data_IF_804047251731
#
_entry.id   IF_804047251731
#
_cell.length_a   1.000
_cell.length_b   1.000
_cell.length_c   1.000
_cell.angle_alpha   90.00
_cell.angle_beta   90.00
_cell.angle_gamma   90.00
#
_symmetry.space_group_name_H-M   'P 1'
#
loop_
_entity.id
_entity.type
_entity.pdbx_description
1 polymer ?
#
# COMPACT_ATOMS: atom_id res chain seq x y z
N UNK A 1 6.83 -4.33 -0.18
CA UNK A 1 7.42 -5.62 -1.15
C UNK A 1 7.00 -6.42 0.32
N UNK A 2 6.28 -7.81 0.15
CA UNK A 2 6.41 -8.69 1.34
C UNK A 2 7.04 -9.84 0.62
N UNK A 3 7.72 -10.54 1.41
CA UNK A 3 8.37 -12.09 1.03
C UNK A 3 7.56 -12.87 2.05
N UNK A 4 6.93 -13.88 1.15
CA UNK A 4 5.70 -15.10 2.24
C UNK A 4 6.36 -16.23 2.47
N UNK A 5 6.01 -16.65 3.57
CA UNK A 5 6.61 -18.28 3.65
C UNK A 5 6.03 -19.00 2.77
N UNK A 6 5.44 -18.91 1.76
CA UNK A 6 4.64 -19.78 0.58
C UNK A 6 5.86 -19.74 -0.67
N UNK A 7 7.25 -18.69 -0.38
CA UNK A 7 7.74 -18.10 -1.56
C UNK A 7 7.20 -17.22 -2.93
N UNK A 8 5.99 -17.22 -2.45
CA UNK A 8 5.38 -15.66 -2.86
C UNK A 8 5.59 -14.26 -2.55
N UNK A 9 6.16 -13.52 -3.38
CA UNK A 9 5.86 -12.00 -3.00
C UNK A 9 4.79 -11.41 -3.43
N UNK A 10 4.31 -10.52 -2.67
CA UNK A 10 3.42 -9.07 -2.55
C UNK A 10 3.88 -7.53 -2.98
N UNK A 11 3.85 -7.39 -3.57
CA UNK A 11 3.89 -5.72 -4.14
C UNK A 11 3.01 -4.71 -3.71
N UNK A 12 2.77 -3.83 -2.94
CA UNK A 12 1.60 -2.82 -2.30
C UNK A 12 2.01 -1.60 -3.02
N UNK A 13 1.24 -1.01 -3.84
CA UNK A 13 1.18 0.45 -4.28
C UNK A 13 3.18 0.20 -4.75
N UNK A 14 3.69 1.51 -6.07
CA UNK A 14 4.88 1.72 -6.55
C UNK A 14 4.86 3.21 -6.73
N UNK A 15 6.06 3.89 -6.38
CA UNK A 15 6.12 4.84 -6.86
C UNK A 15 7.44 5.36 -7.28
N UNK A 16 7.89 6.24 -8.31
CA UNK A 16 9.18 6.48 -8.46
C UNK A 16 9.75 5.20 -9.12
N UNK A 17 9.38 4.24 -9.58
CA UNK A 17 9.62 3.05 -10.41
C UNK A 17 10.27 3.86 -11.95
N UNK A 18 11.33 4.33 -11.81
CA UNK A 18 11.42 4.91 -13.15
C UNK A 18 13.21 4.58 -13.17
N UNK A 19 13.65 4.22 -14.73
CA UNK A 19 14.83 3.61 -15.26
C UNK A 19 15.42 5.41 -15.12
N UNK A 20 15.85 5.93 -14.24
CA UNK A 20 16.18 7.11 -14.67
C UNK A 20 17.56 7.21 -14.03
N UNK A 21 19.05 7.58 -14.63
CA UNK A 21 20.19 7.71 -13.57
C UNK A 21 20.16 8.42 -12.00
N UNK A 22 20.64 7.08 -11.78
CA UNK A 22 21.26 6.85 -10.18
C UNK A 22 22.38 8.65 -9.86
N UNK A 23 21.09 8.52 -8.77
CA UNK A 23 21.65 9.67 -7.56
C UNK A 23 23.25 9.20 -7.27
N UNK A 24 24.24 9.43 -7.40
CA UNK A 24 25.47 8.96 -6.77
C UNK A 24 25.49 8.64 -5.22
N UNK A 25 25.54 7.85 -4.59
CA UNK A 25 26.14 7.43 -3.49
C UNK A 25 26.36 8.30 -2.80
N UNK A 26 27.46 9.58 -3.04
CA UNK A 26 27.90 10.34 -2.18
C UNK A 26 27.17 11.27 -1.63
N UNK A 27 25.54 11.83 -2.67
CA UNK A 27 25.40 12.97 -1.86
C UNK A 27 23.83 12.27 -0.94
N UNK A 28 23.89 10.87 -0.44
CA UNK A 28 23.49 10.42 0.34
C UNK A 28 23.97 10.24 2.24
N UNK A 29 25.38 10.32 1.46
CA UNK A 29 26.23 9.83 2.95
C UNK A 29 26.36 10.95 4.31
N UNK A 30 25.69 12.07 3.94
CA UNK A 30 25.80 13.14 5.04
C UNK A 30 24.60 13.78 5.21
N UNK A 31 23.23 13.15 5.47
CA UNK A 31 22.08 13.47 5.85
C UNK A 31 22.17 13.01 7.61
N UNK A 32 22.46 13.47 8.47
CA UNK A 32 22.25 12.49 9.75
C UNK A 32 20.96 12.52 10.12
N UNK A 33 20.28 11.60 9.96
CA UNK A 33 19.06 11.01 10.26
C UNK A 33 18.27 11.66 9.39
N UNK A 34 18.20 12.34 8.05
CA UNK A 34 17.51 12.83 7.64
C UNK A 34 17.53 12.53 5.92
N UNK A 35 17.38 11.85 5.54
CA UNK A 35 17.57 10.54 4.28
C UNK A 35 16.89 11.18 2.53
N UNK A 36 16.23 12.87 3.15
CA UNK A 36 15.70 13.28 2.16
C UNK A 36 15.07 12.21 0.62
N UNK A 37 14.14 11.83 1.58
CA UNK A 37 13.53 10.58 0.18
C UNK A 37 12.65 11.15 -0.48
N UNK A 38 11.97 12.43 -0.02
CA UNK A 38 10.72 13.09 -1.15
C UNK A 38 12.13 13.65 -2.54
N UNK A 39 13.00 13.88 -2.53
CA UNK A 39 13.86 14.66 -3.13
C UNK A 39 14.84 13.70 -3.85
N UNK A 40 15.30 12.66 -3.09
CA UNK A 40 15.68 11.20 -3.80
C UNK A 40 15.24 9.99 -3.43
N UNK A 41 14.12 10.11 -3.60
CA UNK A 41 13.51 8.39 -3.83
C UNK A 41 14.14 7.19 -4.17
N UNK A 42 13.96 6.35 -3.48
CA UNK A 42 14.75 4.78 -4.01
C UNK A 42 13.41 4.36 -4.87
N UNK A 43 14.26 3.71 -5.96
CA UNK A 43 13.72 2.84 -7.14
C UNK A 43 13.35 1.71 -6.87
N UNK A 44 12.24 1.20 -6.71
CA UNK A 44 11.70 0.16 -6.46
C UNK A 44 12.04 -0.65 -7.40
N UNK A 45 12.54 -0.79 -8.40
CA UNK A 45 13.36 -1.44 -9.70
C UNK A 45 14.10 -2.21 -9.18
N UNK A 46 15.08 -1.29 -9.06
CA UNK A 46 16.45 -1.58 -8.66
C UNK A 46 16.62 -2.05 -7.39
N UNK A 47 15.90 -1.40 -6.03
CA UNK A 47 15.41 -2.56 -5.04
C UNK A 47 15.26 -4.00 -4.92
N UNK A 48 13.89 -4.09 -5.80
CA UNK A 48 13.91 -5.67 -6.01
C UNK A 48 14.57 -6.76 -6.89
N UNK A 49 15.46 -5.75 -7.70
CA UNK A 49 16.44 -6.09 -8.52
C UNK A 49 18.03 -6.91 -7.61
N UNK A 50 18.39 -5.76 -6.76
CA UNK A 50 18.83 -6.38 -5.81
C UNK A 50 18.81 -7.53 -4.73
N UNK A 51 17.68 -7.69 -4.62
CA UNK A 51 17.86 -9.09 -4.00
C UNK A 51 17.13 -10.40 -4.69
N UNK A 52 17.51 -10.09 -6.23
CA UNK A 52 17.10 -11.54 -7.74
C UNK A 52 15.88 -11.36 -7.38
N UNK A 53 15.29 -10.76 -7.21
CA UNK A 53 13.62 -10.96 -7.45
C UNK A 53 13.31 -10.94 -8.80
N UNK A 54 12.78 -11.58 -9.59
CA UNK A 54 12.78 -11.71 -11.09
C UNK A 54 11.32 -11.96 -11.20
N UNK A 55 10.43 -12.26 -10.72
CA UNK A 55 8.72 -11.74 -10.93
C UNK A 55 8.04 -11.64 -9.60
N UNK A 56 6.90 -11.21 -9.93
CA UNK A 56 6.04 -10.94 -8.69
C UNK A 56 4.59 -11.52 -8.34
N UNK A 57 4.47 -12.12 -7.98
CA UNK A 57 3.31 -13.12 -7.79
C UNK A 57 2.48 -12.26 -7.84
N UNK A 58 1.93 -11.30 -6.67
CA UNK A 58 1.08 -9.96 -6.53
C UNK A 58 1.10 -9.05 -6.52
N UNK A 59 1.14 -7.85 -7.17
CA UNK A 59 0.88 -6.55 -7.16
C UNK A 59 -0.87 -5.92 -7.23
N UNK A 60 -0.56 -4.92 -5.51
CA UNK A 60 -1.71 -4.52 -5.03
C UNK A 60 -1.89 -3.31 -5.28
N UNK A 61 -2.64 -2.32 -6.29
CA UNK A 61 -2.75 -1.10 -6.31
C UNK A 61 -4.08 -0.90 -5.83
N UNK A 62 -3.89 0.29 -4.49
CA UNK A 62 -4.90 0.76 -3.15
C UNK A 62 -5.99 0.88 -3.73
N UNK A 63 -5.39 2.21 -4.61
CA UNK A 63 -6.34 3.00 -5.47
C UNK A 63 -5.86 3.62 -6.84
N UNK A 64 -6.72 4.09 -7.39
CA UNK A 64 -6.04 4.30 -8.89
C UNK A 64 -5.71 6.36 -8.80
N UNK A 65 -4.79 6.37 -7.57
CA UNK A 65 -3.99 7.45 -8.07
C UNK A 65 -2.76 7.69 -8.21
N UNK A 66 -2.30 8.65 -9.18
CA UNK A 66 -0.75 8.88 -9.78
C UNK A 66 0.24 8.41 -9.18
N UNK A 67 0.35 8.32 -7.37
CA UNK A 67 1.51 8.71 -6.42
C UNK A 67 1.41 6.85 -5.80
N UNK A 68 0.33 6.18 -6.29
CA UNK A 68 0.23 4.62 -5.96
C UNK A 68 0.58 3.81 -7.21
N UNK A 69 0.47 4.69 -8.65
CA UNK A 69 1.24 4.03 -9.74
C UNK A 69 2.23 4.52 -10.51
N UNK A 70 2.86 5.35 -10.25
CA UNK A 70 4.40 6.25 -10.66
C UNK A 70 5.47 5.40 -10.72
N UNK A 71 5.68 4.96 -12.17
CA UNK A 71 6.59 3.63 -12.71
C UNK A 71 5.94 2.04 -12.56
N UNK A 72 4.71 2.41 -12.43
CA UNK A 72 3.82 0.89 -12.98
C UNK A 72 4.41 -0.11 -13.87
N UNK A 73 3.89 0.92 -15.74
CA UNK A 73 4.50 0.11 -16.49
C UNK A 73 6.05 -0.15 -16.80
N UNK A 74 6.95 0.75 -16.14
CA UNK A 74 8.35 -0.11 -16.20
C UNK A 74 8.59 -0.96 -15.35
N UNK A 75 7.80 -0.94 -14.14
CA UNK A 75 8.37 -2.37 -13.22
C UNK A 75 7.23 -4.05 -13.70
N UNK A 76 6.41 -3.31 -14.49
CA UNK A 76 5.82 -4.63 -14.96
C UNK A 76 6.63 -4.72 -16.12
N UNK A 77 7.18 -4.14 -16.95
CA UNK A 77 8.29 -4.50 -17.92
C UNK A 77 9.36 -5.20 -17.60
N UNK A 78 9.67 -4.84 -16.09
CA UNK A 78 10.81 -5.32 -15.35
C UNK A 78 11.16 -7.03 -15.02
N UNK A 79 9.28 -6.67 -14.12
CA UNK A 79 9.30 -8.09 -13.31
C UNK A 79 7.42 -9.29 -14.14
N UNK A 80 7.61 -10.13 -14.48
CA UNK A 80 6.63 -10.36 -14.56
C UNK A 80 5.81 -11.05 -13.55
N UNK A 81 4.44 -10.24 -13.52
CA UNK A 81 3.16 -10.08 -12.58
C UNK A 81 2.51 -10.78 -13.20
N UNK A 82 2.11 -11.71 -11.70
CA UNK A 82 1.30 -12.72 -12.44
C UNK A 82 0.07 -12.07 -11.92
N UNK A 83 -0.69 -11.74 -10.91
CA UNK A 83 -1.69 -11.52 -10.66
C UNK A 83 -1.75 -9.75 -10.38
N UNK A 84 -2.85 -9.45 -11.01
CA UNK A 84 -2.73 -7.60 -10.31
C UNK A 84 -4.23 -6.94 -9.58
N UNK A 85 -3.97 -6.65 -8.19
CA UNK A 85 -5.25 -6.47 -7.60
C UNK A 85 -5.21 -4.79 -7.71
N UNK A 86 -7.18 -4.98 -8.43
CA UNK A 86 -7.89 -3.30 -8.32
C UNK A 86 -8.73 -3.27 -7.99
N UNK A 87 -9.42 -1.93 -8.00
CA UNK A 87 -10.72 -1.40 -7.45
C UNK A 87 -11.61 -1.64 -8.64
N UNK A 88 -12.78 -1.62 -8.15
CA UNK A 88 -14.37 -1.68 -9.23
C UNK A 88 -14.48 0.10 -9.35
N UNK A 89 -13.05 1.08 -9.88
CA UNK A 89 -12.93 2.40 -9.78
C UNK A 89 -13.72 2.60 -11.12
N UNK A 90 -14.17 3.56 -11.47
CA UNK A 90 -14.72 4.38 -12.58
C UNK A 90 -13.98 5.61 -12.75
N UNK A 91 -12.55 6.03 -12.05
CA UNK A 91 -11.97 7.02 -12.19
C UNK A 91 -11.03 7.02 -14.03
N UNK A 92 -11.52 8.46 -14.62
CA UNK A 92 -11.19 8.98 -15.95
C UNK A 92 -10.13 10.09 -15.66
N UNK A 93 -9.06 9.78 -16.29
CA UNK A 93 -7.95 10.95 -16.70
C UNK A 93 -7.48 11.60 -18.40
N UNK A 94 -8.27 12.66 -18.61
CA UNK A 94 -8.36 13.10 -19.66
C UNK A 94 -6.63 13.23 -20.40
N UNK A 95 -6.60 13.66 -21.65
CA UNK A 95 -5.39 13.76 -22.20
C UNK A 95 -5.17 15.27 -21.60
N UNK A 96 -5.78 16.44 -21.49
CA UNK A 96 -5.37 17.48 -21.30
C UNK A 96 -5.49 17.96 -19.74
N UNK A 97 -5.51 16.32 -19.15
CA UNK A 97 -5.49 16.64 -17.66
C UNK A 97 -3.71 16.99 -16.68
N UNK A 98 -3.75 17.70 -15.87
CA UNK A 98 -2.32 18.09 -15.38
C UNK A 98 -1.79 17.47 -14.87
N UNK A 99 -0.77 16.18 -15.24
CA UNK A 99 -0.06 14.85 -15.21
C UNK A 99 0.82 15.19 -14.20
N UNK A 100 1.18 16.76 -14.07
CA UNK A 100 2.03 17.22 -12.74
C UNK A 100 3.16 16.53 -12.82
N UNK A 101 4.01 15.82 -12.08
CA UNK A 101 5.24 15.13 -11.91
C UNK A 101 4.85 13.67 -12.68
N UNK A 102 4.03 13.08 -13.11
CA UNK A 102 3.53 11.76 -13.33
C UNK A 102 3.47 11.48 -14.87
N UNK A 103 3.47 10.44 -15.52
CA UNK A 103 3.56 10.22 -16.77
C UNK A 103 2.30 9.50 -17.09
N UNK A 104 1.74 10.33 -18.30
CA UNK A 104 0.41 10.02 -18.92
C UNK A 104 0.35 8.38 -19.07
N UNK A 105 1.66 7.88 -19.65
CA UNK A 105 2.35 6.26 -20.22
C UNK A 105 1.61 5.14 -18.93
N UNK A 106 2.09 5.68 -17.66
CA UNK A 106 1.57 4.59 -16.45
C UNK A 106 0.14 4.39 -16.31
N UNK A 107 -0.79 5.65 -16.80
CA UNK A 107 -2.01 5.61 -16.46
C UNK A 107 -2.77 5.03 -17.74
N UNK A 108 -2.01 4.85 -18.94
CA UNK A 108 -2.43 4.15 -20.18
C UNK A 108 -2.05 2.64 -20.06
N UNK A 109 -0.85 2.05 -19.36
CA UNK A 109 -0.66 1.02 -19.29
C UNK A 109 -1.95 0.41 -18.09
N UNK A 110 -1.98 0.91 -16.83
CA UNK A 110 -2.97 0.69 -15.91
C UNK A 110 -4.22 0.15 -16.21
N UNK A 111 -5.26 1.52 -17.46
CA UNK A 111 -6.29 0.90 -18.12
C UNK A 111 -5.97 -0.21 -19.16
N UNK A 112 -4.96 -0.84 -19.17
CA UNK A 112 -4.46 -1.72 -20.50
C UNK A 112 -4.70 -2.98 -19.40
N UNK A 113 -4.30 -3.09 -18.47
CA UNK A 113 -4.05 -3.83 -17.55
C UNK A 113 -5.59 -4.35 -16.51
N UNK A 114 -6.71 -3.37 -16.35
CA UNK A 114 -7.53 -3.38 -15.65
C UNK A 114 -8.37 -4.37 -15.93
N UNK A 115 -9.34 -5.31 -17.08
CA UNK A 115 -9.46 -6.25 -17.67
C UNK A 115 -9.22 -7.45 -17.90
N UNK A 116 -7.92 -7.14 -17.72
CA UNK A 116 -6.70 -8.37 -18.33
C UNK A 116 -7.41 -10.02 -17.20
N UNK A 117 -7.25 -11.02 -18.48
CA UNK A 117 -7.89 -12.12 -17.81
C UNK A 117 -6.57 -13.06 -17.66
N UNK A 118 -5.15 -13.25 -17.91
CA UNK A 118 -3.74 -13.69 -18.23
C UNK A 118 -3.39 -12.74 -17.36
N UNK A 119 -1.76 -12.60 -18.01
CA UNK A 119 -0.41 -11.75 -17.79
C UNK A 119 -0.80 -10.31 -17.23
N UNK A 120 -0.72 -9.47 -16.32
CA UNK A 120 -1.58 -10.11 -15.12
C UNK A 120 -3.10 -10.62 -15.34
N UNK A 121 -3.52 -11.38 -14.45
CA UNK A 121 -4.78 -11.84 -13.99
C UNK A 121 -4.78 -10.44 -12.92
N UNK A 122 -6.37 -9.98 -13.72
CA UNK A 122 -6.59 -8.68 -12.42
C UNK A 122 -8.10 -9.49 -11.62
N UNK A 123 -7.73 -9.09 -10.74
CA UNK A 123 -8.67 -9.63 -9.40
C UNK A 123 -9.27 -8.38 -8.86
N UNK A 124 -10.73 -8.09 -8.73
CA UNK A 124 -11.25 -6.88 -8.18
C UNK A 124 -12.11 -7.75 -6.87
N UNK A 125 -11.23 -7.40 -5.92
CA UNK A 125 -11.71 -7.67 -4.56
C UNK A 125 -12.33 -6.70 -3.37
N UNK A 126 -13.36 -7.78 -2.70
CA UNK A 126 -14.07 -6.54 -1.73
C UNK A 126 -13.40 -6.77 -0.07
N UNK A 127 -14.31 -6.36 0.56
CA UNK A 127 -14.41 -6.50 2.16
C UNK A 127 -14.66 -8.12 2.55
N UNK A 128 -14.07 -8.88 3.14
CA UNK A 128 -14.32 -10.36 3.34
C UNK A 128 -14.06 -10.97 2.38
N UNK A 129 -13.22 -11.01 1.21
CA UNK A 129 -12.94 -12.20 0.06
C UNK A 129 -12.06 -12.78 0.47
N UNK A 130 -12.53 -14.29 -0.18
CA UNK A 130 -11.66 -15.27 0.37
C UNK A 130 -10.94 -16.00 -0.83
N UNK A 131 -9.69 -16.46 -0.53
CA UNK A 131 -9.22 -17.29 -2.00
C UNK A 131 -7.86 -18.09 -1.33
N UNK A 132 -7.63 -18.94 -1.85
CA UNK A 132 -6.55 -19.83 -1.78
C UNK A 132 -5.27 -19.19 -1.60
N UNK A 133 -4.91 -18.49 -2.46
CA UNK A 133 -3.33 -17.67 -1.94
C UNK A 133 -3.26 -16.81 -1.38
N UNK A 134 -4.61 -16.05 -0.47
CA UNK A 134 -4.25 -15.02 0.32
C UNK A 134 -5.19 -15.19 1.61
N UNK A 135 -6.24 -16.18 1.35
CA UNK A 135 -6.58 -16.03 3.09
C UNK A 135 -7.42 -17.16 3.36
N UNK A 136 -7.43 -18.19 2.55
CA UNK A 136 -8.24 -19.54 2.96
C UNK A 136 -7.06 -20.46 2.98
N UNK A 137 -7.78 -21.60 3.32
CA UNK A 137 -6.96 -23.23 3.44
C UNK A 137 -7.95 -24.23 2.81
N UNK A 138 -7.63 -25.36 2.90
CA UNK A 138 -8.53 -26.28 2.99
C UNK A 138 -9.84 -26.47 3.16
N UNK A 139 -10.20 -25.83 4.72
CA UNK A 139 -11.20 -25.46 5.33
C UNK A 139 -11.42 -24.21 4.30
N UNK A 140 -11.39 -23.39 3.84
CA UNK A 140 -11.83 -21.70 3.84
C UNK A 140 -11.66 -20.85 4.59
N UNK A 141 -11.05 -20.78 5.42
CA UNK A 141 -11.16 -19.79 7.08
C UNK A 141 -9.63 -19.18 7.19
N UNK A 142 -8.83 -19.69 7.08
CA UNK A 142 -7.31 -19.24 6.91
C UNK A 142 -6.25 -19.83 6.23
N UNK A 143 -5.13 -19.57 6.17
CA UNK A 143 -4.06 -19.90 5.32
C UNK A 143 -3.98 -19.04 4.08
N UNK A 144 -3.25 -19.50 2.81
CA UNK A 144 -2.45 -18.60 2.03
C UNK A 144 -1.60 -17.60 2.28
N UNK A 145 -0.93 -16.50 1.95
CA UNK A 145 -0.03 -15.65 2.33
C UNK A 145 -0.13 -14.90 3.98
N UNK A 146 -1.51 -15.02 4.23
CA UNK A 146 -2.06 -14.73 5.44
C UNK A 146 -2.52 -12.58 5.15
N UNK A 147 -3.00 -12.49 4.04
CA UNK A 147 -3.85 -11.34 3.74
C UNK A 147 -4.95 -11.38 3.44
N UNK A 148 -5.57 -10.42 4.04
CA UNK A 148 -7.41 -10.31 4.68
C UNK A 148 -7.39 -8.97 4.02
N UNK A 149 -8.59 -9.07 3.03
CA UNK A 149 -9.16 -7.26 3.03
C UNK A 149 -9.81 -7.11 3.62
N UNK A 150 -9.92 -5.95 4.21
CA UNK A 150 -10.75 -5.02 5.34
C UNK A 150 -11.67 -4.13 4.76
N UNK A 151 -11.10 -3.81 3.42
CA UNK A 151 -11.79 -2.88 2.57
C UNK A 151 -11.23 -3.07 1.03
N UNK A 152 -11.77 -2.33 0.18
CA UNK A 152 -13.30 -1.45 0.15
C UNK A 152 -14.63 -2.26 0.08
N UNK A 153 -15.64 -1.67 0.69
CA UNK A 153 -16.62 -2.30 0.10
C UNK A 153 -17.28 -1.58 -0.88
N UNK A 154 -18.45 -2.49 -1.24
CA UNK A 154 -19.09 -2.32 -2.55
C UNK A 154 -19.59 -1.22 -2.73
N UNK A 155 -20.07 -0.79 -1.48
CA UNK A 155 -20.80 0.39 -1.44
C UNK A 155 -19.54 1.88 -1.26
N UNK A 156 -18.45 1.75 -0.63
CA UNK A 156 -17.71 2.51 -0.95
C UNK A 156 -16.78 3.03 -1.91
N UNK A 157 -16.50 1.72 -2.52
CA UNK A 157 -16.52 1.89 -4.42
C UNK A 157 -17.49 2.91 -4.84
N UNK A 158 -18.37 2.17 -4.81
CA UNK A 158 -19.81 3.19 -5.54
C UNK A 158 -19.56 4.38 -4.90
N UNK A 159 -20.13 5.03 -3.63
CA UNK A 159 -19.53 6.49 -3.31
C UNK A 159 -18.21 6.96 -3.54
N UNK A 160 -17.11 6.46 -3.90
CA UNK A 160 -16.23 6.75 -4.24
C UNK A 160 -16.03 7.16 -5.74
N UNK A 161 -16.84 6.45 -6.97
CA UNK A 161 -16.94 6.88 -7.86
C UNK A 161 -18.07 7.90 -8.47
N UNK A 162 -19.38 7.85 -7.56
CA UNK A 162 -20.11 9.37 -7.57
C UNK A 162 -19.59 10.34 -6.88
N UNK A 163 -18.39 10.35 -5.99
CA UNK A 163 -17.80 11.55 -5.48
C UNK A 163 -16.56 11.92 -5.89
N UNK A 164 -16.34 11.50 -6.71
CA UNK A 164 -14.32 11.31 -7.02
C UNK A 164 -13.59 11.33 -5.94
N UNK A 165 -13.97 11.06 -5.31
CA UNK A 165 -12.76 10.33 -4.10
C UNK A 165 -12.06 9.44 -3.86
N UNK A 166 -11.39 8.92 -4.94
CA UNK A 166 -10.73 7.62 -4.97
C UNK A 166 -10.22 7.08 -3.90
N UNK A 167 -9.84 8.02 -2.58
CA UNK A 167 -9.27 7.60 -1.36
C UNK A 167 -10.49 6.82 -0.83
N UNK A 168 -11.29 6.53 -1.09
CA UNK A 168 -12.41 6.40 -0.19
C UNK A 168 -12.67 4.60 -0.76
N UNK A 169 -11.92 4.37 -2.02
CA UNK A 169 -12.24 3.06 -2.40
C UNK A 169 -10.81 2.31 -2.13
N UNK A 170 -9.79 2.44 -1.60
CA UNK A 170 -8.73 2.25 -1.42
C UNK A 170 -8.84 0.73 -0.51
N UNK A 171 -8.12 -0.33 -0.64
CA UNK A 171 -7.76 -1.48 -0.19
C UNK A 171 -7.18 -1.20 0.85
N UNK A 172 -7.59 -1.93 2.06
CA UNK A 172 -7.17 -1.80 3.42
C UNK A 172 -7.01 -3.30 3.39
N UNK A 173 -5.82 -3.96 4.31
CA UNK A 173 -5.46 -5.17 3.75
C UNK A 173 -4.20 -4.97 5.42
N UNK A 174 -5.25 -6.50 6.38
CA UNK A 174 -4.11 -7.42 7.49
C UNK A 174 -3.80 -7.95 6.79
N UNK A 175 -2.40 -8.09 7.40
CA UNK A 175 -1.82 -9.10 6.83
C UNK A 175 -0.84 -9.99 7.82
N UNK A 176 -1.75 -11.15 8.25
CA UNK A 176 -1.14 -12.37 9.64
C UNK A 176 0.25 -12.76 8.94
N UNK A 177 1.16 -12.79 9.78
CA UNK A 177 2.56 -13.63 9.83
C UNK A 177 2.88 -14.36 11.32
N UNK A 178 3.08 -15.47 11.51
CA UNK A 178 2.90 -15.87 12.65
C UNK A 178 1.50 -15.42 13.82
N UNK A 179 2.09 -14.25 14.94
CA UNK A 179 1.31 -13.83 15.96
C UNK A 179 1.40 -12.18 15.84
N UNK A 180 2.04 -11.90 14.46
CA UNK A 180 1.88 -10.82 13.88
C UNK A 180 0.82 -10.20 13.19
N UNK A 181 0.27 -8.86 13.06
CA UNK A 181 -0.62 -8.08 12.66
C UNK A 181 0.12 -7.11 11.78
N UNK A 182 -0.19 -6.64 10.61
CA UNK A 182 0.36 -5.25 9.96
C UNK A 182 -0.29 -5.50 8.86
N UNK A 183 -1.22 -3.40 8.99
CA UNK A 183 -1.70 -3.10 8.55
C UNK A 183 -1.73 -2.54 7.08
N UNK A 184 -1.87 -2.57 6.13
CA UNK A 184 -1.55 -1.59 4.90
C UNK A 184 -3.38 -0.81 4.53
N UNK A 185 -2.98 0.17 4.68
CA UNK A 185 -3.80 1.19 4.96
C UNK A 185 -4.17 2.31 3.53
N UNK A 186 -3.46 2.18 2.59
CA UNK A 186 -3.79 2.80 1.20
C UNK A 186 -3.95 4.50 2.06
N UNK A 187 -4.85 4.68 0.94
CA UNK A 187 -5.30 6.08 1.09
C UNK A 187 -6.46 6.31 1.98
N UNK A 188 -7.12 4.95 2.82
CA UNK A 188 -8.30 5.15 3.65
C UNK A 188 -8.62 6.47 4.09
N UNK A 189 -9.86 6.90 4.24
CA UNK A 189 -10.51 7.96 4.93
C UNK A 189 -11.24 7.42 6.34
N UNK A 190 -11.30 8.25 6.58
CA UNK A 190 -12.86 8.01 7.85
C UNK A 190 -13.92 7.23 7.50
N UNK A 191 -14.67 7.19 6.39
CA UNK A 191 -15.99 6.79 6.04
C UNK A 191 -15.13 4.65 6.55
N UNK A 192 -13.90 4.54 5.68
CA UNK A 192 -13.61 3.04 5.27
C UNK A 192 -13.05 2.62 6.72
N UNK A 193 -12.36 3.83 7.72
CA UNK A 193 -12.56 3.39 9.22
C UNK A 193 -13.18 3.33 9.65
N UNK A 194 -14.82 3.48 9.94
CA UNK A 194 -15.90 3.73 10.55
C UNK A 194 -16.50 2.42 10.40
N UNK A 195 -16.26 1.92 8.94
CA UNK A 195 -16.42 0.54 8.56
C UNK A 195 -16.02 -0.74 8.97
N UNK A 196 -14.38 -0.58 8.65
CA UNK A 196 -13.65 -1.63 9.88
C UNK A 196 -14.31 -1.45 11.18
N UNK A 197 -13.86 -0.27 11.93
CA UNK A 197 -14.30 -0.15 13.28
C UNK A 197 -15.46 -0.63 13.54
N UNK A 198 -16.31 -1.09 12.64
CA UNK A 198 -18.15 -1.77 13.39
C UNK A 198 -18.08 -3.10 12.19
N UNK A 199 -17.07 -3.47 11.73
CA UNK A 199 -16.84 -4.56 11.63
C UNK A 199 -15.89 -5.82 11.56
N UNK A 200 -15.09 -5.31 11.86
CA UNK A 200 -13.70 -5.71 11.98
C UNK A 200 -12.77 -5.28 12.92
N UNK A 201 -13.49 -4.85 14.50
CA UNK A 201 -12.68 -4.14 15.60
C UNK A 201 -11.90 -4.99 16.23
N UNK A 202 -12.64 -6.35 16.07
CA UNK A 202 -11.64 -7.25 17.05
C UNK A 202 -10.27 -8.21 16.26
N UNK A 203 -10.60 -7.99 14.77
CA UNK A 203 -9.32 -8.15 13.51
C UNK A 203 -8.12 -7.51 13.98
N UNK A 204 -8.79 -6.03 13.91
CA UNK A 204 -7.61 -4.70 14.04
C UNK A 204 -7.13 -4.85 15.29
N UNK A 205 -7.52 -4.73 16.46
CA UNK A 205 -6.99 -4.57 17.92
C UNK A 205 -5.56 -4.82 18.22
N UNK A 206 -4.51 -3.86 18.60
CA UNK A 206 -3.47 -4.41 18.72
C UNK A 206 -2.49 -4.65 17.49
N UNK A 207 -2.06 -3.52 16.64
CA UNK A 207 -1.42 -4.16 15.27
C UNK A 207 -0.08 -3.93 15.42
N UNK A 208 0.75 -4.96 15.15
CA UNK A 208 2.28 -4.43 15.32
C UNK A 208 2.99 -3.44 14.91
N UNK A 209 2.35 -3.14 13.14
CA UNK A 209 2.68 -2.64 12.41
C UNK A 209 1.44 -1.46 11.47
N UNK A 210 1.49 -0.14 11.64
CA UNK A 210 0.87 0.52 10.31
C UNK A 210 1.42 1.12 9.65
N UNK A 211 1.34 0.54 8.30
CA UNK A 211 1.36 1.84 7.22
C UNK A 211 0.09 2.91 7.43
N UNK A 212 0.56 3.66 7.20
CA UNK A 212 -0.39 4.96 7.62
C UNK A 212 -1.21 5.25 6.67
N UNK A 213 -2.37 5.38 6.98
CA UNK A 213 -3.61 5.72 6.12
C UNK A 213 -3.17 7.70 5.48
N UNK A 214 -3.26 7.40 4.42
CA UNK A 214 -2.92 8.34 3.29
C UNK A 214 -1.89 9.00 3.73
N UNK A 215 -0.66 8.45 3.69
CA UNK A 215 0.62 9.12 4.01
C UNK A 215 1.19 9.26 5.46
N UNK A 216 0.12 9.12 6.91
CA UNK A 216 -0.06 9.58 7.72
C UNK A 216 -0.29 10.99 7.82
N UNK A 217 -1.36 11.51 6.85
CA UNK A 217 -1.65 12.84 6.20
C UNK A 217 -2.64 13.42 7.41
N UNK A 218 -3.24 14.65 7.90
CA UNK A 218 -4.32 14.70 8.43
C UNK A 218 -5.36 14.61 7.36
N UNK A 219 -6.43 13.72 7.79
CA UNK A 219 -7.58 13.57 6.84
C UNK A 219 -9.04 13.90 6.90
N UNK A 220 -8.78 14.82 8.35
CA UNK A 220 -9.90 15.73 8.45
C UNK A 220 -10.89 14.96 9.22
N UNK A 221 -10.58 13.79 9.38
CA UNK A 221 -11.66 12.67 10.01
C UNK A 221 -11.39 12.32 11.48
N UNK A 222 -12.18 11.64 12.33
CA UNK A 222 -11.57 11.23 13.82
C UNK A 222 -10.58 9.92 13.79
N UNK A 223 -9.06 10.38 14.41
CA UNK A 223 -8.28 9.13 14.67
C UNK A 223 -8.56 8.28 15.78
N UNK A 224 -9.89 7.81 15.51
CA UNK A 224 -10.26 6.70 16.85
C UNK A 224 -9.99 5.66 16.53
N UNK A 225 -9.92 5.37 15.51
CA UNK A 225 -9.51 4.19 14.93
C UNK A 225 -7.98 3.70 15.31
N UNK A 226 -7.10 4.83 15.77
CA UNK A 226 -5.56 4.62 16.57
C UNK A 226 -6.12 4.37 18.06
N UNK A 227 -7.27 4.55 18.55
CA UNK A 227 -7.26 4.22 19.63
C UNK A 227 -7.65 2.41 20.31
N UNK A 228 -7.77 2.16 18.83
CA UNK A 228 -8.17 0.35 18.64
C UNK A 228 -7.23 -0.28 17.98
N UNK A 229 -6.39 0.13 17.02
CA UNK A 229 -5.60 -0.62 16.67
C UNK A 229 -4.01 -0.98 17.06
N UNK A 230 -3.98 0.71 17.61
CA UNK A 230 -2.74 0.61 18.86
C UNK A 230 -1.46 0.36 18.63
N UNK A 231 -1.25 0.93 17.23
CA UNK A 231 -0.17 0.50 16.84
C UNK A 231 1.33 -0.18 17.62
N UNK A 232 1.80 -0.63 17.67
CA UNK A 232 3.44 -0.84 18.19
C UNK A 232 4.48 0.14 17.62
N UNK A 233 4.27 0.23 16.12
CA UNK A 233 5.36 0.87 14.90
C UNK A 233 4.28 1.73 14.08
N UNK A 234 3.75 2.83 13.64
CA UNK A 234 3.62 3.69 12.13
C UNK A 234 4.96 4.00 11.71
N UNK A 235 4.63 3.52 10.32
CA UNK A 235 5.19 4.05 9.28
C UNK A 235 4.63 5.19 8.43
N UNK A 236 5.03 6.13 8.49
CA UNK A 236 4.32 7.54 7.60
C UNK A 236 5.36 7.43 6.17
N UNK A 237 4.46 7.60 5.21
CA UNK A 237 4.59 7.88 3.80
C UNK A 237 5.43 9.66 3.19
N UNK A 238 5.75 9.76 2.06
CA UNK A 238 6.35 10.80 1.71
C UNK A 238 4.65 11.47 1.58
N UNK A 239 4.83 12.80 2.26
CA UNK A 239 4.44 13.64 2.20
C UNK A 239 5.17 15.05 3.07
N UNK A 240 4.42 16.01 2.68
CA UNK A 240 5.45 17.16 3.50
C UNK A 240 4.88 17.25 4.33
N UNK A 241 6.45 17.70 5.39
CA UNK A 241 6.27 17.45 7.11
C UNK A 241 5.06 18.40 7.68
N UNK A 242 4.30 19.96 7.39
CA UNK A 242 3.27 20.25 7.73
C UNK A 242 1.95 19.63 7.18
N UNK A 243 1.70 18.61 6.45
CA UNK A 243 0.78 18.07 5.90
C UNK A 243 0.25 16.74 7.08
N UNK A 244 1.70 16.22 7.87
CA UNK A 244 1.65 15.11 8.56
C UNK A 244 1.22 15.44 9.93
N UNK A 245 0.44 14.29 9.97
CA UNK A 245 -0.86 14.28 11.27
C UNK A 245 0.09 13.77 12.81
N UNK A 246 1.40 14.32 12.95
CA UNK A 246 2.17 14.36 14.04
C UNK A 246 1.30 13.89 15.73
N UNK A 247 0.32 14.73 15.96
CA UNK A 247 -0.78 15.52 17.11
C UNK A 247 -1.55 14.40 17.40
N UNK A 248 -2.04 13.16 16.59
CA UNK A 248 -2.78 12.32 16.86
C UNK A 248 -1.93 11.01 17.11
N UNK A 249 -0.97 11.00 16.49
CA UNK A 249 0.54 10.13 17.22
C UNK A 249 0.60 10.25 18.62
N UNK A 250 1.17 11.56 19.01
CA UNK A 250 2.05 11.93 19.83
C UNK A 250 0.79 11.88 21.29
N UNK A 251 -0.37 12.21 20.66
CA UNK A 251 -1.59 12.56 21.84
C UNK A 251 -1.86 10.90 22.40
N UNK A 252 -1.53 10.18 21.54
CA UNK A 252 -1.66 8.72 22.40
C UNK A 252 -0.43 7.79 22.67
N UNK A 253 0.83 9.01 22.94
CA UNK A 253 1.82 8.07 22.62
C UNK A 253 2.21 6.81 21.99
N UNK A 254 1.82 6.98 20.99
CA UNK A 254 2.49 5.85 19.62
C UNK A 254 3.89 6.19 18.86
N UNK A 255 4.13 5.18 18.56
CA UNK A 255 5.68 5.34 17.54
C UNK A 255 5.34 5.36 16.25
N UNK A 256 6.44 6.16 15.58
CA UNK A 256 6.15 6.39 14.33
C UNK A 256 7.24 6.70 13.66
N UNK A 257 7.88 6.39 12.51
CA UNK A 257 8.87 6.70 11.49
C UNK A 257 8.80 7.14 10.37
N UNK A 258 9.33 8.07 9.83
CA UNK A 258 9.07 8.68 8.32
C UNK A 258 9.62 7.98 8.16
N UNK A 259 9.76 7.94 6.44
CA UNK A 259 10.57 7.82 5.42
C UNK A 259 12.22 8.41 5.28
N UNK A 260 11.63 9.77 5.96
CA UNK A 260 12.96 10.54 5.67
C UNK A 260 13.69 10.02 6.77
N UNK A 261 13.68 9.84 7.82
CA UNK A 261 14.10 9.47 9.59
C UNK A 261 14.97 8.01 9.19
N UNK A 262 14.30 7.32 8.33
CA UNK A 262 14.60 5.34 8.33
C UNK A 262 15.18 5.08 6.55
N UNK A 263 15.32 5.84 5.82
CA UNK A 263 15.55 5.08 4.46
C UNK A 263 14.43 3.73 3.84
N UNK A 264 14.87 2.89 3.51
CA UNK A 264 14.45 1.61 3.10
C UNK A 264 13.84 0.95 5.22
N UNK A 265 13.11 0.54 5.16
CA UNK A 265 12.62 -0.19 6.05
C UNK A 265 12.01 -1.52 6.21
N UNK A 266 13.27 -2.29 6.74
CA UNK A 266 13.39 -4.05 6.78
C UNK A 266 12.43 -4.26 7.96
N UNK A 267 11.74 -4.97 7.43
CA UNK A 267 10.93 -5.90 8.77
C UNK A 267 10.90 -7.28 8.55
N UNK A 268 11.45 -7.84 9.77
CA UNK A 268 11.61 -9.44 9.75
C UNK A 268 10.81 -9.59 10.76
N UNK A 269 9.22 -11.10 10.38
CA UNK A 269 9.00 -11.47 11.62
C UNK A 269 9.68 -12.58 12.07
N UNK A 270 9.81 -13.20 12.88
CA UNK A 270 10.39 -14.59 13.60
C UNK A 270 9.20 -15.41 13.91
N UNK A 271 8.77 -16.14 13.52
CA UNK A 271 8.02 -17.20 14.23
C UNK A 271 8.80 -17.67 15.39
N UNK A 272 8.11 -17.01 16.82
CA UNK A 272 8.70 -17.79 18.20
C UNK A 272 7.99 -18.99 18.09
N UNK A 273 8.60 -20.20 18.64
CA UNK A 273 8.54 -21.36 18.67
C UNK A 273 7.73 -21.80 19.80
#
# INVERSE_FOLDING_TARGET
>A
WIKHNSEHNTVIDVTNAKLINRITESKMQNLRGNYNRKEYPVNPIEYLSSYNETDIFRFVLTHPDMDHMDGIKALFEEFQVTNFWDTENEKTMDDDSDWGQFNKEDWDFYQSIRNSNNDPKTLVLYAGARGKYYNSDENGINGGDGLSVLAPTKQLVKEANETGDYNDCSYVILYRTGNKKIIFAGDSTKKTWDYILENHRKEVENVDLLIAPHHGRKTGGNDEYLDVLKPKLTLFGIAKSEYLDYSSWNNRGLEKITNNQADCIIIETKNEK
#
